data_IF_866139741096
#
_entry.id   IF_866139741096
#
_cell.length_a   1.000
_cell.length_b   1.000
_cell.length_c   1.000
_cell.angle_alpha   90.00
_cell.angle_beta   90.00
_cell.angle_gamma   90.00
#
_symmetry.space_group_name_H-M   'P 1'
#
loop_
_entity.id
_entity.type
_entity.pdbx_description
1 polymer ?
#
# COMPACT_ATOMS: atom_id res chain seq x y z
N UNK A 1 3.51 0.30 -11.47
CA UNK A 1 4.19 -1.60 -11.48
C UNK A 1 2.56 -2.04 -11.79
N UNK A 2 2.92 -3.21 -12.35
CA UNK A 2 1.26 -3.80 -13.12
C UNK A 2 1.43 -5.06 -11.44
N UNK A 3 -0.76 -5.08 -11.79
CA UNK A 3 -1.05 -5.89 -10.33
C UNK A 3 -0.79 -7.10 -10.42
N UNK A 4 -0.37 -7.76 -11.55
CA UNK A 4 0.00 -9.02 -11.58
C UNK A 4 1.37 -8.99 -11.18
N UNK A 5 2.39 -8.13 -11.12
CA UNK A 5 3.72 -8.00 -10.83
C UNK A 5 3.71 -8.13 -9.00
N UNK A 6 2.99 -7.36 -8.29
CA UNK A 6 2.43 -6.65 -7.01
C UNK A 6 2.23 -8.65 -6.39
N UNK A 7 1.07 -9.12 -6.85
CA UNK A 7 0.78 -10.58 -6.41
C UNK A 7 2.23 -11.30 -6.67
N UNK A 8 2.91 -11.57 -7.65
CA UNK A 8 3.78 -12.58 -7.70
C UNK A 8 4.87 -12.09 -6.94
N UNK A 9 5.32 -10.88 -6.41
CA UNK A 9 6.15 -10.23 -5.37
C UNK A 9 5.82 -10.52 -3.79
N UNK A 10 4.62 -10.31 -3.81
CA UNK A 10 4.11 -10.29 -2.05
C UNK A 10 4.06 -12.20 -2.40
N UNK A 11 3.97 -12.90 -3.10
CA UNK A 11 3.68 -14.51 -2.61
C UNK A 11 5.48 -14.84 -2.78
N UNK A 12 6.22 -14.02 -3.75
CA UNK A 12 8.01 -14.30 -3.66
C UNK A 12 8.24 -13.52 -1.91
N UNK A 13 7.66 -12.58 -1.61
CA UNK A 13 8.05 -12.24 -0.16
C UNK A 13 7.70 -12.89 0.64
N UNK A 14 6.50 -13.38 0.87
CA UNK A 14 5.60 -14.44 2.08
C UNK A 14 6.63 -15.68 1.94
N UNK A 15 6.88 -16.48 0.71
CA UNK A 15 7.83 -17.56 1.04
C UNK A 15 8.74 -17.41 1.35
N UNK A 16 9.72 -16.35 1.32
CA UNK A 16 10.98 -15.63 1.78
C UNK A 16 10.75 -15.77 3.23
N UNK A 17 10.07 -15.11 3.87
CA UNK A 17 9.58 -14.40 4.82
C UNK A 17 9.11 -15.90 5.94
N UNK A 18 7.87 -16.46 5.41
CA UNK A 18 7.61 -18.03 6.17
C UNK A 18 9.21 -19.01 6.19
N UNK A 19 9.88 -19.26 5.28
CA UNK A 19 11.41 -19.64 5.12
C UNK A 19 12.07 -19.69 6.33
N UNK A 20 12.20 -18.15 6.23
CA UNK A 20 13.34 -17.39 7.52
C UNK A 20 12.74 -17.60 9.13
N UNK A 21 11.48 -17.29 8.81
CA UNK A 21 10.82 -17.66 10.39
C UNK A 21 11.02 -18.96 10.79
N UNK A 22 10.43 -20.06 9.50
CA UNK A 22 10.59 -21.59 10.36
C UNK A 22 12.12 -21.73 10.80
N UNK A 23 13.30 -21.45 9.97
CA UNK A 23 14.56 -21.65 10.58
C UNK A 23 14.98 -20.84 11.53
N UNK A 24 14.52 -19.51 11.92
CA UNK A 24 14.94 -18.99 12.89
C UNK A 24 14.03 -20.01 14.03
N UNK A 25 13.31 -20.47 14.00
CA UNK A 25 12.10 -20.82 15.31
C UNK A 25 12.63 -22.12 16.22
N UNK A 26 13.66 -22.77 14.61
CA UNK A 26 14.69 -24.26 15.24
C UNK A 26 15.61 -23.71 16.44
N UNK A 27 15.56 -22.28 16.23
CA UNK A 27 16.82 -22.07 17.51
C UNK A 27 16.48 -21.31 18.68
N UNK A 28 15.06 -21.27 18.79
CA UNK A 28 14.59 -20.06 19.41
C UNK A 28 13.45 -21.09 20.25
N UNK A 29 13.27 -20.77 21.30
CA UNK A 29 11.94 -21.75 22.17
C UNK A 29 11.05 -20.58 22.83
N UNK A 30 10.23 -20.24 21.72
CA UNK A 30 8.45 -18.93 22.04
C UNK A 30 8.06 -19.84 23.04
N UNK A 31 7.53 -19.36 24.26
CA UNK A 31 6.11 -19.15 25.18
C UNK A 31 4.91 -18.95 24.67
N UNK A 32 4.15 -20.16 24.52
CA UNK A 32 3.13 -20.43 24.01
C UNK A 32 1.60 -20.02 24.89
N UNK A 33 2.39 -19.60 26.34
CA UNK A 33 1.35 -18.76 26.93
C UNK A 33 0.83 -17.59 26.44
N UNK A 34 1.66 -16.84 25.64
CA UNK A 34 0.68 -15.39 25.62
C UNK A 34 0.83 -15.03 24.00
N UNK A 35 -0.70 -14.99 23.38
CA UNK A 35 -0.74 -14.43 21.84
C UNK A 35 -0.05 -13.70 21.25
N UNK A 36 1.49 -13.16 20.59
CA UNK A 36 2.13 -12.16 20.20
C UNK A 36 1.37 -11.17 19.41
N UNK A 37 0.56 -10.43 19.97
CA UNK A 37 -0.27 -9.04 19.55
C UNK A 37 0.03 -8.13 18.67
N UNK A 38 1.82 -8.27 19.34
CA UNK A 38 2.61 -7.73 18.28
C UNK A 38 2.76 -7.65 16.51
N UNK A 39 2.69 -9.01 16.67
CA UNK A 39 2.69 -9.36 15.09
C UNK A 39 1.22 -8.94 14.29
N UNK A 40 0.57 -9.05 14.75
CA UNK A 40 -0.99 -8.75 14.42
C UNK A 40 -1.26 -7.20 14.25
N UNK A 41 -0.76 -6.25 14.95
CA UNK A 41 -0.36 -4.85 14.93
C UNK A 41 0.23 -4.58 13.85
N UNK A 42 1.75 -5.40 13.30
CA UNK A 42 2.47 -4.68 12.18
C UNK A 42 1.83 -4.95 11.03
N UNK A 43 1.47 -6.08 10.88
CA UNK A 43 0.23 -6.38 9.66
C UNK A 43 -0.26 -4.75 9.18
N UNK A 44 -0.98 -3.93 10.16
CA UNK A 44 -1.88 -2.96 9.66
C UNK A 44 -0.95 -1.41 9.52
N UNK A 45 0.38 -1.52 9.61
CA UNK A 45 1.33 -0.77 9.64
C UNK A 45 1.12 -0.41 7.62
N UNK A 46 1.51 -1.16 6.58
CA UNK A 46 1.40 -1.11 5.54
C UNK A 46 -0.19 -0.52 5.18
N UNK A 47 -0.90 -1.01 6.10
CA UNK A 47 -2.54 -0.05 5.77
C UNK A 47 -2.60 1.55 6.04
N UNK A 48 -1.93 1.85 6.94
CA UNK A 48 -1.65 3.35 7.19
C UNK A 48 -1.16 3.92 5.82
N UNK A 49 0.32 2.60 5.40
CA UNK A 49 0.49 3.66 4.24
C UNK A 49 -0.22 4.09 3.04
N UNK A 50 -1.54 3.12 3.07
CA UNK A 50 -2.69 2.74 1.63
C UNK A 50 -3.91 4.05 2.40
N UNK A 51 -3.89 4.25 3.07
CA UNK A 51 -5.43 4.98 3.54
C UNK A 51 -4.18 6.86 3.26
N UNK A 52 -3.23 6.83 3.68
CA UNK A 52 -2.46 7.93 2.96
C UNK A 52 -2.35 8.25 1.90
N UNK A 53 -2.14 7.57 1.26
CA UNK A 53 -1.95 7.46 -0.25
C UNK A 53 -3.56 7.94 -0.90
N UNK A 54 -4.49 6.57 -0.61
CA UNK A 54 -5.48 7.47 -1.02
C UNK A 54 -5.93 8.51 -0.38
N UNK A 55 -6.02 9.09 0.54
CA UNK A 55 -6.53 10.42 0.72
C UNK A 55 -5.82 11.43 -0.20
N UNK A 56 -4.64 11.57 -0.36
CA UNK A 56 -4.02 12.46 -1.76
C UNK A 56 -4.27 12.16 -2.87
N UNK A 57 -4.61 11.30 -3.35
CA UNK A 57 -4.89 10.99 -4.31
C UNK A 57 -6.08 12.20 -5.19
N UNK A 58 -6.81 12.44 -4.16
CA UNK A 58 -7.98 13.65 -5.07
C UNK A 58 -7.74 15.22 -4.30
N UNK A 59 -6.74 15.00 -3.32
CA UNK A 59 -6.40 16.60 -3.51
C UNK A 59 -5.40 16.82 -4.82
N UNK A 60 -5.22 15.62 -5.45
CA UNK A 60 -4.83 16.09 -7.18
C UNK A 60 -5.27 16.62 -8.19
N UNK A 61 -7.06 16.33 -7.42
CA UNK A 61 -7.60 16.66 -8.43
C UNK A 61 -8.50 18.06 -8.52
N UNK A 62 -8.26 19.04 -7.63
CA UNK A 62 -8.59 20.19 -7.03
C UNK A 62 -7.83 21.35 -8.20
N UNK A 63 -6.47 21.01 -8.62
CA UNK A 63 -6.26 22.06 -9.37
C UNK A 63 -7.19 22.48 -10.63
N UNK A 64 -8.02 23.81 -9.97
CA UNK A 64 -8.83 24.82 -11.14
C UNK A 64 -7.89 24.81 -13.08
N UNK A 65 -7.35 24.68 -12.97
CA UNK A 65 -6.45 24.64 -14.76
C UNK A 65 -6.86 23.11 -15.29
N UNK A 66 -7.31 22.14 -14.74
CA UNK A 66 -7.83 21.18 -15.74
C UNK A 66 -8.73 21.64 -16.63
N UNK A 67 -8.88 21.06 -18.00
CA UNK A 67 -10.25 21.66 -18.92
C UNK A 67 -10.98 20.07 -18.57
N UNK A 68 -12.42 20.27 -18.78
CA UNK A 68 -13.79 19.38 -17.81
C UNK A 68 -13.15 18.29 -18.79
N UNK A 69 -12.75 17.89 -20.49
CA UNK A 69 -12.58 16.60 -20.33
C UNK A 69 -11.14 15.80 -19.81
N UNK A 70 -10.06 16.37 -19.44
CA UNK A 70 -9.07 15.99 -18.79
C UNK A 70 -9.05 15.89 -17.60
N UNK A 71 -10.09 16.31 -16.82
CA UNK A 71 -10.40 16.53 -15.42
C UNK A 71 -11.70 15.06 -15.31
N UNK A 72 -12.29 14.83 -16.36
CA UNK A 72 -13.44 13.55 -16.86
C UNK A 72 -12.21 12.24 -16.47
N UNK A 73 -11.08 12.36 -17.45
CA UNK A 73 -9.95 11.00 -17.68
C UNK A 73 -9.11 10.96 -16.45
N UNK A 74 -8.78 12.20 -15.89
CA UNK A 74 -8.12 12.02 -14.59
C UNK A 74 -9.33 11.70 -13.18
N UNK A 75 -10.36 11.97 -12.92
CA UNK A 75 -11.31 11.40 -12.50
C UNK A 75 -11.20 9.84 -12.56
N UNK A 76 -11.39 9.56 -13.58
CA UNK A 76 -11.47 7.90 -14.00
C UNK A 76 -10.22 7.43 -13.61
N UNK A 77 -8.83 7.67 -13.50
CA UNK A 77 -7.64 6.97 -13.40
C UNK A 77 -7.56 7.01 -11.94
N UNK A 78 -8.02 7.90 -10.89
CA UNK A 78 -7.95 8.50 -10.15
C UNK A 78 -8.71 7.14 -8.95
N UNK A 79 -10.08 6.80 -9.64
CA UNK A 79 -10.92 6.00 -9.10
C UNK A 79 -10.47 4.57 -9.16
N UNK A 80 -9.77 4.44 -10.29
CA UNK A 80 -9.19 2.82 -10.19
C UNK A 80 -7.83 2.79 -9.74
N UNK A 81 -7.14 3.98 -9.08
CA UNK A 81 -6.24 3.59 -8.76
C UNK A 81 -6.73 3.62 -7.16
N UNK A 82 -7.55 4.20 -6.62
CA UNK A 82 -8.13 4.19 -5.51
C UNK A 82 -8.76 2.65 -5.03
N UNK A 83 -9.83 2.45 -6.10
CA UNK A 83 -10.29 1.06 -5.86
C UNK A 83 -9.02 0.18 -5.66
N UNK A 84 -7.69 -0.16 -6.25
CA UNK A 84 -6.86 -0.95 -5.95
C UNK A 84 -6.27 -0.62 -4.71
N UNK A 85 -5.96 0.38 -4.21
CA UNK A 85 -5.51 0.28 -2.94
C UNK A 85 -6.71 0.15 -1.43
N UNK A 86 -8.09 0.40 -1.94
CA UNK A 86 -9.01 -0.42 -0.93
C UNK A 86 -8.87 -1.50 -1.29
N UNK A 87 -8.66 -2.51 -2.43
CA UNK A 87 -8.69 -3.87 -1.95
C UNK A 87 -7.18 -4.24 -1.24
N UNK A 88 -6.43 -3.61 -1.61
CA UNK A 88 -5.26 -3.67 -1.17
C UNK A 88 -5.21 -3.68 0.61
N UNK A 89 -6.24 -2.45 1.21
CA UNK A 89 -6.49 -1.90 2.43
C UNK A 89 -7.47 -3.63 2.62
N UNK A 90 -8.03 -3.90 1.85
CA UNK A 90 -8.74 -4.99 2.86
C UNK A 90 -8.10 -6.41 2.55
N UNK A 91 -7.26 -6.69 1.62
CA UNK A 91 -6.17 -7.90 1.51
C UNK A 91 -5.79 -7.88 3.51
N UNK A 92 -4.79 -6.40 3.78
CA UNK A 92 -4.18 -6.17 4.70
C UNK A 92 -5.31 -6.80 5.91
N UNK A 93 -6.40 -6.42 5.81
CA UNK A 93 -7.56 -6.68 7.20
C UNK A 93 -7.80 -8.29 7.33
N UNK A 94 -7.86 -8.92 5.79
CA UNK A 94 -7.63 -10.22 5.95
C UNK A 94 -6.38 -11.02 6.47
N UNK A 95 -4.90 -10.47 6.55
CA UNK A 95 -4.18 -11.05 6.94
C UNK A 95 -4.05 -11.05 8.20
N UNK A 96 -4.63 -9.65 8.94
CA UNK A 96 -4.60 -9.88 9.99
C UNK A 96 -5.90 -10.46 10.96
N UNK A 97 -6.80 -11.05 10.21
CA UNK A 97 -7.81 -11.40 10.70
C UNK A 97 -7.52 -12.84 10.79
N UNK A 98 -6.94 -13.50 9.81
CA UNK A 98 -6.13 -14.82 9.33
C UNK A 98 -5.04 -15.24 10.25
N UNK A 99 -4.28 -13.90 10.52
CA UNK A 99 -3.63 -14.44 12.16
C UNK A 99 -4.07 -14.75 12.88
N UNK A 100 -5.23 -13.52 13.13
CA UNK A 100 -5.62 -13.60 14.83
C UNK A 100 -6.05 -14.87 14.68
N UNK A 101 -6.95 -15.64 14.26
CA UNK A 101 -7.43 -16.91 13.73
C UNK A 101 -6.78 -17.87 13.97
N UNK A 102 -5.75 -17.88 13.85
CA UNK A 102 -4.57 -18.91 13.65
C UNK A 102 -3.99 -18.83 14.96
N UNK A 103 -4.25 -17.62 15.93
CA UNK A 103 -3.55 -17.76 17.48
C UNK A 103 -4.48 -18.52 18.07
N UNK A 104 -6.05 -17.61 18.09
CA UNK A 104 -6.99 -17.92 18.93
C UNK A 104 -8.17 -19.62 18.60
N UNK A 105 -7.82 -19.86 17.87
CA UNK A 105 -8.08 -21.33 17.77
C UNK A 105 -7.64 -22.01 18.12
N UNK A 106 -6.71 -22.33 18.91
CA UNK A 106 -6.03 -23.09 19.52
C UNK A 106 -5.85 -24.79 18.98
N UNK A 107 -5.60 -24.75 18.08
CA UNK A 107 -6.08 -26.28 17.23
C UNK A 107 -4.88 -27.21 17.29
N UNK A 108 -4.99 -28.29 17.94
CA UNK A 108 -3.64 -29.14 17.98
C UNK A 108 -2.76 -29.75 16.93
N UNK A 109 -3.46 -28.82 15.98
CA UNK A 109 -3.06 -29.63 14.29
C UNK A 109 -1.94 -28.61 13.88
N UNK A 110 -2.16 -27.17 14.26
CA UNK A 110 -1.25 -26.20 14.25
C UNK A 110 -0.39 -25.97 15.30
N UNK A 111 1.01 -26.03 14.94
CA UNK A 111 1.83 -25.82 16.08
C UNK A 111 2.27 -24.27 16.22
N UNK A 112 2.41 -23.69 17.13
CA UNK A 112 2.54 -22.42 17.10
C UNK A 112 3.65 -21.69 16.00
N UNK A 113 4.49 -22.02 16.50
CA UNK A 113 5.53 -22.03 15.39
C UNK A 113 5.14 -21.80 14.01
N UNK A 114 4.19 -22.71 13.44
CA UNK A 114 3.66 -22.63 12.01
C UNK A 114 3.01 -21.38 12.06
N UNK A 115 1.90 -20.83 13.16
CA UNK A 115 1.20 -19.47 13.12
C UNK A 115 1.93 -18.56 13.26
N UNK A 116 3.22 -18.43 13.93
CA UNK A 116 4.23 -17.08 13.75
C UNK A 116 4.88 -17.34 12.56
N UNK A 117 5.42 -18.25 11.64
CA UNK A 117 6.07 -18.63 10.78
C UNK A 117 5.05 -18.00 9.65
N UNK A 118 3.65 -18.19 9.58
CA UNK A 118 2.69 -17.68 8.59
C UNK A 118 2.65 -16.32 9.00
N UNK A 119 2.59 -15.85 10.28
CA UNK A 119 1.90 -14.23 10.69
C UNK A 119 3.75 -13.74 9.85
N UNK A 120 4.56 -13.80 9.96
CA UNK A 120 6.27 -13.42 9.29
C UNK A 120 5.78 -13.37 8.46
N UNK A 121 5.54 -14.17 7.35
CA UNK A 121 5.56 -14.51 5.92
C UNK A 121 4.42 -13.71 5.49
N UNK A 122 3.12 -13.39 6.09
CA UNK A 122 2.32 -11.96 5.76
C UNK A 122 2.57 -10.74 6.24
N UNK A 123 4.02 -10.50 6.78
CA UNK A 123 4.12 -9.34 7.68
C UNK A 123 5.30 -8.93 5.79
N UNK A 124 6.22 -9.87 5.66
CA UNK A 124 6.78 -9.51 4.98
C UNK A 124 6.45 -8.93 3.64
N UNK A 125 5.27 -9.79 3.01
CA UNK A 125 4.26 -10.12 2.00
C UNK A 125 3.91 -8.18 2.16
N UNK A 126 3.17 -7.93 3.31
CA UNK A 126 2.17 -6.61 3.27
C UNK A 126 3.34 -5.81 3.38
N UNK A 127 4.40 -5.64 3.55
CA UNK A 127 5.91 -4.25 3.55
C UNK A 127 6.60 -3.96 1.84
N UNK A 128 6.37 -5.70 1.57
CA UNK A 128 6.75 -5.90 0.05
C UNK A 128 5.35 -4.81 -1.40
N UNK A 129 4.39 -4.55 -0.47
CA UNK A 129 3.48 -4.07 -1.18
C UNK A 129 3.08 -2.34 -0.99
N UNK A 130 4.40 -1.75 -0.02
CA UNK A 130 4.59 -0.15 0.22
C UNK A 130 5.27 0.06 -0.89
N UNK A 131 6.37 -0.62 -1.44
CA UNK A 131 6.84 -0.38 -3.30
C UNK A 131 5.66 0.32 -3.99
N UNK A 132 4.92 -0.69 -4.00
CA UNK A 132 3.53 -0.45 -4.62
C UNK A 132 2.84 1.03 -4.39
N UNK A 133 2.75 0.86 -3.21
CA UNK A 133 1.89 2.52 -2.90
C UNK A 133 2.91 3.03 -3.40
N UNK A 134 3.93 3.58 -2.66
CA UNK A 134 4.83 4.74 -3.21
C UNK A 134 5.16 5.01 -4.48
N UNK A 135 5.23 3.74 -5.03
CA UNK A 135 5.16 4.19 -7.15
C UNK A 135 3.81 4.88 -7.81
N UNK A 136 2.46 4.56 -6.45
CA UNK A 136 1.55 5.58 -6.58
C UNK A 136 1.69 6.91 -6.50
N UNK A 137 2.00 6.64 -5.19
CA UNK A 137 2.70 8.42 -4.81
C UNK A 137 3.39 9.46 -5.28
N UNK A 138 4.64 8.32 -5.75
CA UNK A 138 5.23 9.04 -6.92
C UNK A 138 4.73 9.75 -8.15
N UNK A 139 3.84 8.65 -8.42
CA UNK A 139 3.00 9.42 -10.18
C UNK A 139 2.13 10.39 -9.74
N UNK A 140 1.56 10.44 -8.42
CA UNK A 140 0.54 11.58 -8.31
C UNK A 140 1.50 12.91 -7.86
N UNK A 141 2.74 12.58 -7.60
CA UNK A 141 3.62 13.74 -7.04
C UNK A 141 3.98 14.55 -8.23
N UNK A 142 4.12 13.66 -9.26
CA UNK A 142 4.67 14.51 -10.59
C UNK A 142 3.98 14.45 -11.68
N UNK A 143 2.43 14.23 -11.35
CA UNK A 143 1.35 14.68 -11.86
C UNK A 143 0.78 16.29 -11.33
N UNK A 144 0.60 16.61 -9.97
CA UNK A 144 0.84 17.93 -9.35
C UNK A 144 1.94 18.66 -9.80
N UNK A 145 3.49 18.08 -9.97
CA UNK A 145 4.57 19.33 -10.25
C UNK A 145 4.00 19.52 -11.58
N UNK A 146 4.20 19.31 -12.93
CA UNK A 146 3.33 18.78 -14.09
C UNK A 146 1.98 20.06 -14.09
N UNK A 147 1.07 20.47 -13.12
CA UNK A 147 0.18 21.13 -13.16
C UNK A 147 0.36 22.19 -12.09
N UNK A 148 1.55 22.36 -11.39
CA UNK A 148 2.40 23.84 -11.14
C UNK A 148 2.71 24.21 -12.33
N UNK A 149 3.87 23.62 -12.47
CA UNK A 149 4.43 24.13 -14.12
C UNK A 149 3.84 24.77 -15.11
N UNK A 150 2.43 23.89 -15.40
CA UNK A 150 1.60 24.48 -16.47
C UNK A 150 0.63 26.02 -16.38
N UNK A 151 0.26 25.74 -14.90
CA UNK A 151 -0.11 27.05 -14.15
C UNK A 151 0.99 28.27 -14.58
N UNK A 152 2.47 28.41 -14.04
CA UNK A 152 3.38 29.48 -14.35
C UNK A 152 3.74 29.82 -15.44
N UNK A 153 3.41 28.67 -16.63
CA UNK A 153 3.79 29.03 -17.96
C UNK A 153 2.47 29.78 -18.57
N UNK A 154 1.34 29.60 -18.09
CA UNK A 154 0.31 30.66 -18.60
C UNK A 154 0.36 31.60 -17.94
N UNK A 155 0.74 31.56 -16.08
CA UNK A 155 0.78 33.11 -15.65
C UNK A 155 2.05 33.93 -16.52
N UNK A 156 2.84 33.42 -16.67
CA UNK A 156 3.85 34.12 -17.57
C UNK A 156 4.12 34.53 -18.92
N UNK A 157 2.76 33.93 -19.55
CA UNK A 157 2.40 34.53 -21.30
C UNK A 157 1.51 35.52 -20.48
N UNK A 158 0.55 35.34 -19.60
CA UNK A 158 -1.06 36.57 -19.57
C UNK A 158 0.17 37.41 -19.40
N UNK A 159 0.93 37.52 -18.25
CA UNK A 159 2.03 38.80 -17.75
C UNK A 159 2.62 39.44 -19.22
N UNK A 160 2.99 38.58 -20.01
CA UNK A 160 3.70 39.32 -20.98
C UNK A 160 2.69 39.53 -22.34
N UNK A 161 1.65 38.84 -22.29
CA UNK A 161 0.50 39.64 -22.86
C UNK A 161 0.19 40.93 -22.74
N UNK A 162 0.25 41.04 -21.72
CA UNK A 162 -0.52 42.43 -20.30
C UNK A 162 0.47 43.46 -20.79
N UNK A 163 1.92 43.24 -20.90
CA UNK A 163 3.00 44.01 -21.60
C UNK A 163 3.32 44.85 -22.80
N UNK A 164 2.35 43.81 -23.58
CA UNK A 164 2.43 43.98 -25.07
C UNK A 164 0.73 44.93 -25.30
N UNK A 165 -0.11 45.44 -24.65
CA UNK A 165 -0.96 45.69 -24.77
C UNK A 165 -0.70 47.19 -24.02
#
# INVERSE_FOLDING_TARGET
MSTGKLLVTMIMAFSLGFIVAQVALNYVTINSAITPWVLITILFFPASFAVQAMLKIPEASEHQQLTQSELKRLKGIIKVKQNKLFILFWVYVIFAVASAALFLLKNPAVSINVAISVSLGLIVASLSSLVYIRSVMDEIQSFKSLMIHRADKIKKKNELLERLK
#
